data_IF_239254107937
#
_entry.id   IF_239254107937
#
_cell.length_a   1.000
_cell.length_b   1.000
_cell.length_c   1.000
_cell.angle_alpha   90.00
_cell.angle_beta   90.00
_cell.angle_gamma   90.00
#
_symmetry.space_group_name_H-M   'P 1'
#
loop_
_entity.id
_entity.type
_entity.pdbx_description
1 polymer ?
#
# COMPACT_ATOMS: atom_id res chain seq x y z
N UNK A 1 -13.40 0.64 -0.17
CA UNK A 1 -13.02 -0.45 0.05
C UNK A 1 -13.44 -1.05 1.16
N UNK A 2 -13.76 -2.47 1.87
CA UNK A 2 -14.29 -3.53 2.39
C UNK A 2 -15.28 -2.08 3.71
N UNK A 3 -14.05 -1.80 4.54
CA UNK A 3 -14.37 -0.69 5.69
C UNK A 3 -15.74 -0.05 5.44
N UNK A 4 -15.76 0.24 3.90
CA UNK A 4 -16.83 1.72 4.01
C UNK A 4 -18.06 1.64 2.78
N UNK A 5 -17.40 -0.04 2.11
CA UNK A 5 -18.35 -0.47 1.40
C UNK A 5 -20.17 -0.70 1.73
N UNK A 6 -20.86 -0.27 1.24
CA UNK A 6 -22.43 -0.57 1.34
C UNK A 6 -22.34 -0.12 3.23
N UNK A 7 -21.84 1.37 3.37
CA UNK A 7 -22.05 1.79 4.82
C UNK A 7 -21.17 1.01 5.79
N UNK A 8 -20.48 0.07 5.56
CA UNK A 8 -19.65 -0.83 6.55
C UNK A 8 -20.37 -1.81 6.63
N UNK A 9 -21.28 -2.60 6.05
CA UNK A 9 -21.86 -3.62 6.10
C UNK A 9 -21.12 -4.96 5.70
N UNK A 10 -20.67 -4.58 4.92
CA UNK A 10 -19.24 -6.14 4.24
C UNK A 10 -18.60 -6.32 5.04
N UNK A 11 -18.21 -5.19 5.98
CA UNK A 11 -17.15 -5.67 6.74
C UNK A 11 -18.03 -6.04 8.15
N UNK A 12 -18.97 -5.83 8.39
CA UNK A 12 -20.01 -6.48 9.42
C UNK A 12 -19.80 -7.50 9.38
N UNK A 13 -20.45 -7.63 7.87
CA UNK A 13 -21.11 -9.60 7.52
C UNK A 13 -19.44 -10.62 7.90
N UNK A 14 -19.02 -9.61 7.62
CA UNK A 14 -17.42 -10.98 7.35
C UNK A 14 -17.04 -11.16 8.85
N UNK A 15 -16.94 -10.43 9.97
CA UNK A 15 -16.83 -10.74 11.06
C UNK A 15 -17.69 -11.24 11.47
N UNK A 16 -19.03 -10.99 11.46
CA UNK A 16 -20.10 -11.86 11.80
C UNK A 16 -20.00 -13.03 11.73
N UNK A 17 -19.83 -13.48 10.52
CA UNK A 17 -19.38 -14.46 9.76
C UNK A 17 -18.75 -15.43 10.70
N UNK A 18 -17.21 -15.14 10.81
CA UNK A 18 -16.38 -15.44 11.36
C UNK A 18 -16.47 -15.73 13.39
N UNK A 19 -17.11 -14.72 13.55
CA UNK A 19 -17.85 -15.27 14.89
C UNK A 19 -18.94 -16.17 15.16
N UNK A 20 -19.48 -16.56 14.44
CA UNK A 20 -20.73 -17.61 14.19
C UNK A 20 -20.25 -18.49 13.88
N UNK A 21 -18.95 -18.84 13.05
CA UNK A 21 -17.85 -20.34 12.56
C UNK A 21 -17.26 -20.44 14.11
N UNK A 22 -17.37 -19.84 15.23
CA UNK A 22 -16.42 -20.02 16.52
C UNK A 22 -15.32 -19.23 16.74
N UNK A 23 -14.98 -17.92 16.37
CA UNK A 23 -13.87 -17.17 16.47
C UNK A 23 -14.26 -16.12 16.84
N UNK A 24 -12.90 -15.51 16.91
CA UNK A 24 -12.48 -14.36 18.46
C UNK A 24 -11.85 -13.54 16.97
N UNK A 25 -12.71 -12.49 16.43
CA UNK A 25 -11.74 -11.93 15.26
C UNK A 25 -11.18 -10.30 15.42
N UNK A 26 -10.35 -10.02 14.96
CA UNK A 26 -9.76 -8.81 14.70
C UNK A 26 -9.64 -8.17 13.77
N UNK A 27 -9.00 -6.96 13.42
CA UNK A 27 -8.56 -6.54 11.68
C UNK A 27 -7.94 -5.47 11.98
N UNK A 28 -6.72 -5.56 10.95
CA UNK A 28 -5.50 -4.24 11.27
C UNK A 28 -5.40 -3.75 9.76
N UNK A 29 -5.86 -2.68 10.23
CA UNK A 29 -5.36 -1.51 8.61
C UNK A 29 -3.71 -0.89 8.99
N UNK A 30 -2.80 -1.89 8.12
CA UNK A 30 -1.68 -1.57 8.31
C UNK A 30 -1.48 -0.85 6.90
N UNK A 31 -0.84 0.27 6.76
CA UNK A 31 0.49 0.34 5.35
C UNK A 31 2.12 -0.11 5.45
N UNK A 32 1.92 -0.14 3.92
CA UNK A 32 3.12 -0.89 3.51
C UNK A 32 3.93 0.09 4.00
N UNK A 33 3.75 1.55 3.88
CA UNK A 33 4.85 2.62 3.87
C UNK A 33 5.70 2.73 5.29
N UNK A 34 5.43 1.64 6.32
CA UNK A 34 5.97 1.57 7.41
C UNK A 34 7.12 0.76 7.53
N UNK A 35 7.19 0.27 6.00
CA UNK A 35 8.15 -1.20 5.77
C UNK A 35 9.01 -0.74 4.62
N UNK A 36 8.30 -0.14 3.49
CA UNK A 36 8.28 0.49 1.94
C UNK A 36 8.32 1.46 1.81
N UNK A 37 8.94 1.90 0.48
CA UNK A 37 8.45 3.54 0.49
C UNK A 37 7.25 3.58 -0.54
N UNK A 38 6.43 2.40 -0.16
CA UNK A 38 5.11 2.54 -1.01
C UNK A 38 3.65 2.67 0.08
N UNK A 39 3.07 4.02 -0.11
CA UNK A 39 1.71 3.33 0.24
C UNK A 39 0.81 2.12 0.12
N UNK A 40 0.69 1.80 0.58
CA UNK A 40 -0.20 0.52 0.73
C UNK A 40 -1.46 -0.13 1.38
N UNK A 41 -2.21 0.96 2.12
CA UNK A 41 -3.19 0.51 2.91
C UNK A 41 -3.84 -0.65 2.90
N UNK A 42 -3.94 -1.79 3.47
CA UNK A 42 -4.81 -2.97 3.78
C UNK A 42 -5.18 -3.42 4.71
N UNK A 43 -6.82 -3.90 4.77
CA UNK A 43 -7.07 -4.64 5.65
C UNK A 43 -6.54 -6.07 5.68
N UNK A 44 -6.31 -6.21 7.29
CA UNK A 44 -5.92 -7.86 7.33
C UNK A 44 -6.47 -8.44 8.61
N UNK A 45 -7.87 -9.36 8.58
CA UNK A 45 -8.53 -10.00 9.27
C UNK A 45 -7.42 -11.08 9.95
N UNK A 46 -7.47 -11.45 11.37
CA UNK A 46 -6.55 -12.82 11.69
C UNK A 46 -8.16 -12.91 13.00
N UNK A 47 -8.54 -14.39 12.59
CA UNK A 47 -9.18 -14.65 13.30
C UNK A 47 -8.40 -16.27 14.40
N UNK A 48 -8.77 -16.48 15.48
CA UNK A 48 -8.73 -17.24 16.62
C UNK A 48 -9.85 -17.94 16.98
N UNK A 49 -9.73 -19.12 17.21
CA UNK A 49 -10.47 -19.89 17.51
C UNK A 49 -10.83 -19.57 18.95
N UNK A 50 -12.10 -19.66 19.33
CA UNK A 50 -12.73 -19.21 20.55
C UNK A 50 -11.73 -20.24 21.68
N UNK A 51 -12.00 -21.28 21.39
CA UNK A 51 -11.10 -22.47 22.90
C UNK A 51 -9.58 -21.78 23.03
N UNK A 52 -9.03 -21.08 21.87
CA UNK A 52 -8.13 -20.62 22.34
C UNK A 52 -7.12 -18.99 22.81
N UNK A 53 -6.99 -18.96 24.14
CA UNK A 53 -7.31 -17.89 24.34
C UNK A 53 -5.46 -16.73 24.00
N UNK A 54 -5.67 -15.62 23.92
CA UNK A 54 -4.46 -15.48 22.63
C UNK A 54 -3.61 -14.34 24.00
N UNK A 55 -2.25 -14.47 23.99
CA UNK A 55 -0.95 -13.52 25.03
C UNK A 55 -2.08 -12.23 25.31
N UNK A 56 -1.87 -11.96 26.40
CA UNK A 56 -2.44 -10.84 26.90
C UNK A 56 -1.83 -9.73 26.33
N UNK A 57 -0.20 -9.90 25.81
CA UNK A 57 0.37 -8.89 25.10
C UNK A 57 0.27 -8.43 23.50
N UNK A 58 -0.01 -9.49 22.94
CA UNK A 58 -0.93 -9.46 21.62
C UNK A 58 -2.63 -8.69 21.26
N UNK A 59 -3.01 -8.71 22.43
CA UNK A 59 -4.21 -7.93 22.54
C UNK A 59 -4.68 -6.67 23.59
N UNK A 60 -5.19 -5.65 22.65
CA UNK A 60 -5.39 -4.49 23.87
C UNK A 60 -6.49 -4.10 24.08
N UNK A 61 -6.97 -3.51 25.00
CA UNK A 61 -8.52 -2.63 25.34
C UNK A 61 -9.08 -1.61 24.10
N UNK A 62 -8.10 -1.09 23.63
CA UNK A 62 -7.97 -0.22 22.60
C UNK A 62 -7.26 -0.23 21.70
N UNK A 63 -6.99 0.01 20.01
CA UNK A 63 -6.60 -0.16 19.37
C UNK A 63 -5.33 0.47 19.57
N UNK A 64 -4.38 -0.02 18.78
CA UNK A 64 -2.80 1.17 18.65
C UNK A 64 -3.17 1.91 17.02
N UNK A 65 -2.55 3.23 17.52
CA UNK A 65 -2.54 3.60 16.03
C UNK A 65 -1.87 3.32 14.77
N UNK A 66 -0.74 2.35 14.72
CA UNK A 66 -0.06 1.93 13.58
C UNK A 66 -1.01 0.70 13.29
N UNK A 67 -1.70 0.16 13.82
CA UNK A 67 -3.18 -0.73 13.17
C UNK A 67 -4.14 -0.85 12.85
N UNK A 68 -4.70 0.62 13.43
CA UNK A 68 -6.06 0.95 13.34
C UNK A 68 -6.50 2.51 13.02
N UNK A 69 -6.31 2.44 11.92
CA UNK A 69 -7.56 3.39 10.73
C UNK A 69 -8.32 4.43 11.28
N UNK A 70 -8.76 5.27 11.42
CA UNK A 70 -10.43 6.14 12.05
C UNK A 70 -11.37 4.89 10.71
N UNK A 71 -10.96 5.03 9.69
CA UNK A 71 -11.94 4.13 9.27
C UNK A 71 -12.51 2.78 10.12
N UNK A 72 -11.58 1.77 10.15
CA UNK A 72 -11.55 0.96 10.92
C UNK A 72 -12.12 1.14 12.55
N UNK A 73 -11.64 2.42 12.95
CA UNK A 73 -12.01 2.41 14.24
C UNK A 73 -13.75 1.79 14.28
N UNK A 74 -14.25 3.17 13.17
CA UNK A 74 -15.83 3.43 12.86
C UNK A 74 -16.32 2.44 12.75
N UNK A 75 -15.72 1.36 11.35
CA UNK A 75 -15.94 0.37 11.20
C UNK A 75 -16.15 -0.47 12.23
N UNK A 76 -15.37 -1.11 12.98
CA UNK A 76 -15.17 -1.71 14.11
C UNK A 76 -16.31 -1.18 15.51
N UNK A 77 -16.75 -0.15 15.61
CA UNK A 77 -17.55 0.73 16.74
C UNK A 77 -19.27 0.30 16.22
N UNK A 78 -19.50 -0.38 15.02
CA UNK A 78 -20.72 -0.23 14.37
C UNK A 78 -20.87 -1.78 14.64
N UNK A 79 -19.98 -2.64 14.96
CA UNK A 79 -20.52 -4.11 15.39
C UNK A 79 -21.61 -4.33 16.57
N UNK A 80 -22.38 -5.55 16.26
CA UNK A 80 -23.37 -5.94 17.00
C UNK A 80 -23.24 -7.47 17.32
N UNK A 81 -24.01 -7.89 18.01
CA UNK A 81 -24.38 -9.08 18.56
C UNK A 81 -22.64 -9.90 18.34
N UNK A 82 -22.33 -11.32 18.45
CA UNK A 82 -21.94 -12.41 17.93
C UNK A 82 -20.21 -11.97 17.32
N UNK A 83 -20.69 -10.32 16.61
CA UNK A 83 -19.35 -10.20 16.05
C UNK A 83 -18.47 -9.07 16.71
N UNK A 84 -19.59 -8.02 17.97
CA UNK A 84 -19.18 -7.65 18.39
C UNK A 84 -18.59 -8.18 20.14
N UNK A 85 -19.35 -9.20 20.15
CA UNK A 85 -18.96 -9.82 21.07
C UNK A 85 -17.39 -10.49 21.18
N UNK A 86 -17.14 -11.37 20.11
CA UNK A 86 -16.42 -11.53 19.86
C UNK A 86 -15.27 -10.76 18.57
N UNK A 87 -15.06 -9.73 19.26
CA UNK A 87 -13.81 -8.31 18.77
C UNK A 87 -13.02 -8.28 19.25
N UNK A 88 -11.75 -8.31 18.94
CA UNK A 88 -10.43 -8.50 19.68
C UNK A 88 -9.86 -7.15 18.65
N UNK A 89 -8.99 -6.21 19.70
CA UNK A 89 -8.04 -5.49 18.80
C UNK A 89 -6.68 -5.52 19.37
N UNK A 90 -5.94 -6.14 18.07
CA UNK A 90 -4.80 -6.99 17.82
C UNK A 90 -4.02 -5.49 18.15
N UNK A 91 -2.82 -6.33 18.79
CA UNK A 91 -1.68 -5.53 19.52
C UNK A 91 -0.09 -5.88 18.83
N UNK A 92 0.00 -6.26 17.85
CA UNK A 92 1.61 -6.31 17.47
C UNK A 92 2.67 -5.23 17.85
N UNK A 93 3.51 -5.51 18.08
CA UNK A 93 4.23 -4.45 18.52
C UNK A 93 4.56 -3.58 17.24
N UNK A 94 4.88 -2.49 17.45
CA UNK A 94 5.22 -1.20 15.98
C UNK A 94 6.49 -1.52 15.48
N UNK A 95 6.34 -1.70 14.24
CA UNK A 95 7.68 -1.98 13.37
C UNK A 95 8.69 -0.65 13.29
N UNK A 96 9.96 -0.87 13.47
CA UNK A 96 10.84 -0.16 13.37
C UNK A 96 10.72 0.98 11.94
N UNK A 97 10.61 1.97 12.46
CA UNK A 97 10.77 3.10 10.99
C UNK A 97 11.59 2.73 9.81
N UNK A 98 11.27 2.56 9.06
CA UNK A 98 11.95 2.74 7.33
C UNK A 98 12.80 3.54 7.46
N UNK A 99 14.14 3.20 6.60
CA UNK A 99 15.40 3.88 6.51
C UNK A 99 15.48 4.65 5.18
N UNK A 100 14.24 3.46 4.34
CA UNK A 100 14.53 3.64 2.57
C UNK A 100 12.96 4.25 2.18
N UNK A 101 13.75 5.56 0.98
CA UNK A 101 12.75 6.54 0.15
C UNK A 101 12.41 5.71 -1.18
N UNK A 102 11.95 6.20 -2.01
CA UNK A 102 11.54 6.01 -3.21
C UNK A 102 12.64 6.41 -4.28
N UNK A 103 13.72 6.76 -3.69
CA UNK A 103 15.17 7.33 -4.76
C UNK A 103 15.88 5.84 -4.61
N UNK A 104 15.57 5.47 -3.31
CA UNK A 104 16.89 4.01 -2.90
C UNK A 104 16.20 2.95 -3.68
N UNK A 105 15.19 3.14 -4.46
CA UNK A 105 14.47 1.75 -4.97
C UNK A 105 14.85 2.31 -6.54
N UNK A 106 15.23 3.12 -7.03
CA UNK A 106 15.25 3.71 -8.27
C UNK A 106 16.30 2.42 -9.29
N UNK A 107 16.11 2.41 -10.23
CA UNK A 107 17.02 1.52 -10.95
C UNK A 107 17.78 2.43 -11.69
N UNK A 108 18.99 2.56 -11.81
CA UNK A 108 19.96 3.63 -12.88
C UNK A 108 19.30 3.00 -14.12
N UNK A 109 19.83 1.92 -14.46
CA UNK A 109 19.55 1.51 -15.66
C UNK A 109 18.36 0.47 -15.28
N UNK A 110 17.12 1.04 -15.66
CA UNK A 110 15.80 0.20 -15.66
C UNK A 110 15.83 -0.68 -16.67
N UNK A 111 15.03 -2.16 -16.49
CA UNK A 111 15.11 -3.07 -17.58
C UNK A 111 13.74 -3.31 -17.96
N UNK A 112 13.04 -3.80 -18.77
CA UNK A 112 11.92 -3.61 -19.55
C UNK A 112 11.21 -2.61 -19.36
N UNK A 113 11.82 -1.44 -19.46
CA UNK A 113 11.07 0.27 -19.43
C UNK A 113 11.95 0.88 -20.16
N UNK A 114 11.30 1.77 -21.00
CA UNK A 114 12.05 2.89 -21.85
C UNK A 114 11.93 4.20 -21.02
N UNK A 115 12.75 5.26 -21.60
CA UNK A 115 12.20 6.55 -20.97
C UNK A 115 11.24 7.10 -21.83
N UNK A 116 10.61 7.68 -21.64
CA UNK A 116 9.36 8.89 -22.56
C UNK A 116 10.42 9.62 -23.75
N UNK A 117 10.37 9.82 -24.72
CA UNK A 117 10.65 11.09 -25.39
C UNK A 117 10.53 12.05 -24.54
N UNK A 118 10.92 13.55 -24.93
CA UNK A 118 10.79 15.03 -24.66
C UNK A 118 9.13 14.95 -24.44
N UNK A 119 8.68 15.09 -25.71
CA UNK A 119 6.84 15.64 -26.33
C UNK A 119 5.92 15.03 -25.01
N UNK A 120 6.34 13.50 -24.65
CA UNK A 120 5.75 12.09 -24.13
C UNK A 120 5.58 12.72 -22.78
N UNK A 121 7.12 13.28 -21.85
CA UNK A 121 6.82 13.93 -20.75
C UNK A 121 6.29 15.18 -20.36
N UNK A 122 6.30 15.66 -21.61
CA UNK A 122 5.68 16.99 -21.76
C UNK A 122 4.19 17.08 -21.31
N UNK A 123 3.50 16.61 -22.33
CA UNK A 123 2.52 16.00 -22.29
C UNK A 123 2.10 15.50 -20.99
N UNK A 124 2.81 14.76 -20.56
CA UNK A 124 2.75 14.10 -18.92
C UNK A 124 2.64 15.46 -18.07
N UNK A 125 3.17 16.61 -18.15
CA UNK A 125 3.67 17.29 -16.76
C UNK A 125 2.26 18.32 -17.35
N UNK A 126 2.09 18.82 -18.80
CA UNK A 126 1.00 19.54 -19.51
C UNK A 126 -0.83 19.13 -18.80
N UNK A 127 -0.55 17.38 -17.87
CA UNK A 127 -1.79 16.96 -16.99
C UNK A 127 -1.48 17.33 -15.92
N UNK A 128 -0.48 18.17 -15.36
CA UNK A 128 -0.67 18.35 -13.80
C UNK A 128 -1.20 19.42 -13.60
N UNK A 129 -2.17 19.64 -12.40
CA UNK A 129 -2.22 20.68 -11.56
C UNK A 129 -1.35 22.12 -11.35
N UNK A 130 -1.50 23.01 -10.80
CA UNK A 130 -0.57 23.93 -10.56
C UNK A 130 -0.02 23.61 -9.01
N UNK A 131 -0.80 22.51 -8.08
CA UNK A 131 0.18 22.10 -7.22
C UNK A 131 1.15 20.64 -7.33
N UNK A 132 0.47 20.41 -8.38
CA UNK A 132 1.61 19.09 -8.98
C UNK A 132 2.83 19.93 -9.74
N UNK A 133 2.48 20.61 -10.53
CA UNK A 133 3.81 21.96 -11.01
C UNK A 133 4.39 21.93 -10.10
N UNK A 134 4.16 22.59 -9.08
CA UNK A 134 5.06 23.00 -7.88
C UNK A 134 5.88 22.37 -7.25
N UNK A 135 5.50 20.70 -7.06
CA UNK A 135 5.71 19.95 -6.68
C UNK A 135 7.00 19.55 -7.84
N UNK A 136 6.49 19.85 -8.48
CA UNK A 136 8.23 19.08 -9.88
C UNK A 136 8.67 20.75 -9.87
N UNK A 137 8.59 21.27 -10.06
CA UNK A 137 9.42 22.94 -9.76
C UNK A 137 10.19 22.49 -8.67
N UNK A 138 9.92 22.51 -7.71
CA UNK A 138 10.14 21.54 -6.13
C UNK A 138 11.73 20.14 -6.73
N UNK A 139 11.19 19.42 -6.84
CA UNK A 139 12.05 18.90 -7.54
C UNK A 139 12.95 18.73 -8.27
N UNK A 140 12.74 19.84 -9.02
CA UNK A 140 14.00 20.32 -10.13
C UNK A 140 15.10 21.43 -9.80
N UNK A 141 14.56 22.04 -7.99
CA UNK A 141 15.50 22.56 -7.55
C UNK A 141 16.87 21.33 -6.67
N UNK A 142 16.48 20.66 -6.76
CA UNK A 142 17.26 19.33 -5.39
C UNK A 142 18.20 19.06 -6.56
N UNK A 143 19.72 19.12 -5.50
CA UNK A 143 20.97 18.70 -5.96
C UNK A 143 20.93 17.59 -5.71
N UNK A 144 21.87 17.58 -7.20
CA UNK A 144 21.71 15.50 -8.10
C UNK A 144 20.62 15.12 -8.93
N UNK A 145 20.42 13.99 -8.78
CA UNK A 145 19.12 13.33 -9.07
C UNK A 145 18.05 13.18 -8.11
N UNK A 146 16.80 13.76 -8.71
CA UNK A 146 16.08 13.60 -7.72
C UNK A 146 14.76 12.82 -8.43
N UNK A 147 13.62 12.16 -7.62
CA UNK A 147 12.94 10.85 -8.24
C UNK A 147 11.38 11.26 -7.25
N UNK A 148 10.50 11.02 -8.27
CA UNK A 148 9.50 11.55 -7.84
C UNK A 148 8.13 10.00 -8.53
N UNK A 149 7.18 9.88 -8.36
CA UNK A 149 6.26 8.83 -8.69
C UNK A 149 4.60 9.53 -9.20
N UNK A 150 4.20 9.11 -10.03
CA UNK A 150 2.94 10.06 -10.25
C UNK A 150 1.96 9.11 -11.08
N UNK A 151 1.02 9.15 -11.17
CA UNK A 151 -0.13 8.21 -11.28
C UNK A 151 -1.26 9.31 -12.31
N UNK A 152 -1.55 8.52 -13.85
CA UNK A 152 -2.46 9.27 -14.40
C UNK A 152 -3.57 8.78 -13.94
N UNK A 153 -5.06 9.87 -13.61
CA UNK A 153 -5.69 9.48 -13.33
C UNK A 153 -6.96 10.41 -14.00
N UNK A 154 -8.24 9.64 -13.98
CA UNK A 154 -9.14 11.00 -14.41
C UNK A 154 -10.10 11.42 -13.88
N UNK A 155 -10.26 12.71 -13.34
CA UNK A 155 -11.11 13.68 -12.46
C UNK A 155 -11.89 14.11 -13.23
N UNK A 156 -13.28 14.93 -12.23
CA UNK A 156 -14.00 15.52 -12.87
C UNK A 156 -13.13 16.88 -13.57
N UNK A 157 -13.36 17.59 -14.54
CA UNK A 157 -13.01 19.12 -15.34
C UNK A 157 -13.59 20.47 -14.78
N UNK A 158 -14.33 20.07 -13.68
CA UNK A 158 -14.78 21.61 -13.45
C UNK A 158 -16.00 22.08 -13.88
N UNK A 159 -16.02 21.10 -15.28
CA UNK A 159 -17.12 22.35 -16.70
C UNK A 159 -18.01 21.07 -16.65
N UNK A 160 -17.91 19.89 -15.71
CA UNK A 160 -19.22 18.53 -15.43
C UNK A 160 -18.69 17.68 -16.46
N UNK A 161 -17.45 17.60 -16.97
CA UNK A 161 -16.64 16.54 -18.05
C UNK A 161 -15.73 16.04 -16.85
N UNK A 162 -15.16 15.09 -17.84
CA UNK A 162 -13.49 14.37 -16.94
C UNK A 162 -12.18 14.73 -17.67
N UNK A 163 -11.31 15.04 -17.62
CA UNK A 163 -9.99 14.89 -17.61
C UNK A 163 -8.66 14.14 -17.44
N UNK A 164 -8.07 13.72 -17.89
CA UNK A 164 -6.98 13.02 -17.59
C UNK A 164 -5.84 13.60 -16.47
N UNK A 165 -5.30 13.80 -15.70
CA UNK A 165 -4.59 14.53 -14.88
C UNK A 165 -3.94 13.66 -14.17
N UNK A 166 -2.35 14.41 -14.24
CA UNK A 166 -0.99 13.39 -13.45
C UNK A 166 -0.80 13.84 -12.05
N UNK A 167 -0.90 13.24 -11.28
CA UNK A 167 -0.86 13.40 -9.65
C UNK A 167 0.75 12.98 -9.17
N UNK A 168 1.28 14.02 -8.89
CA UNK A 168 2.58 14.12 -8.99
C UNK A 168 2.94 13.50 -7.03
N UNK A 169 3.49 12.68 -6.26
CA UNK A 169 4.34 12.41 -5.55
C UNK A 169 5.31 12.55 -4.96
N UNK A 170 5.82 13.38 -4.39
CA UNK A 170 7.58 13.75 -4.19
C UNK A 170 8.17 13.48 -3.03
N UNK A 171 7.08 12.96 -1.98
CA UNK A 171 7.68 12.81 -0.96
C UNK A 171 8.26 11.79 -0.12
N UNK A 172 8.81 10.95 -0.99
CA UNK A 172 10.08 10.04 -1.04
C UNK A 172 8.92 8.85 -1.16
N UNK A 173 7.85 8.58 -1.28
CA UNK A 173 6.75 7.56 -1.43
C UNK A 173 6.38 7.19 -2.67
N UNK A 174 6.14 5.98 -3.49
CA UNK A 174 5.27 5.56 -4.22
C UNK A 174 3.99 5.51 -3.99
N UNK A 175 3.05 5.55 -4.82
CA UNK A 175 1.53 5.02 -4.66
C UNK A 175 1.54 3.60 -4.78
N UNK A 176 -0.02 3.33 -4.71
CA UNK A 176 -0.11 1.85 -4.11
C UNK A 176 -0.24 1.28 -5.47
N UNK A 177 0.74 0.18 -5.53
CA UNK A 177 1.00 -0.43 -7.08
C UNK A 177 -0.99 -1.33 -7.37
N UNK A 178 -1.23 -1.32 -8.22
CA UNK A 178 -2.38 -1.87 -8.67
C UNK A 178 -2.48 -2.71 -9.94
N UNK A 179 -3.19 -3.78 -10.26
CA UNK A 179 -3.49 -4.71 -11.27
C UNK A 179 -3.73 -3.49 -12.17
N UNK A 180 -2.83 -3.57 -13.62
CA UNK A 180 -2.73 -2.76 -14.74
C UNK A 180 -4.14 -3.44 -15.23
N UNK A 181 -5.27 -2.69 -14.76
CA UNK A 181 -6.74 -2.96 -15.97
C UNK A 181 -6.61 -1.73 -16.28
N UNK A 182 -7.07 -1.65 -17.77
CA UNK A 182 -6.83 -0.08 -18.62
C UNK A 182 -5.99 0.61 -19.12
N UNK A 183 -4.91 0.20 -18.56
CA UNK A 183 -3.52 1.25 -18.76
C UNK A 183 -3.23 2.76 -17.76
N UNK A 184 -4.36 3.08 -17.42
CA UNK A 184 -4.02 4.06 -16.46
C UNK A 184 -3.32 3.69 -15.13
N UNK A 185 -3.76 3.15 -14.55
CA UNK A 185 -3.24 2.80 -13.03
C UNK A 185 -1.86 2.07 -13.08
N UNK A 186 -0.59 2.22 -13.64
CA UNK A 186 0.35 2.08 -13.71
C UNK A 186 1.36 3.42 -13.58
N UNK A 187 2.27 3.52 -12.45
CA UNK A 187 3.04 4.12 -11.72
C UNK A 187 4.11 4.89 -12.95
N UNK A 188 4.28 6.36 -13.46
CA UNK A 188 5.14 6.83 -14.22
C UNK A 188 6.22 7.38 -12.65
N UNK A 189 7.57 7.08 -13.32
CA UNK A 189 8.86 7.76 -12.36
C UNK A 189 9.34 9.32 -13.07
N UNK A 190 8.97 10.32 -12.36
CA UNK A 190 10.03 11.27 -12.96
C UNK A 190 11.23 11.02 -11.96
N UNK A 191 12.08 11.70 -13.00
CA UNK A 191 13.47 11.93 -12.63
C UNK A 191 13.61 13.72 -13.00
N UNK A 192 14.21 14.46 -11.98
CA UNK A 192 14.85 15.47 -12.45
C UNK A 192 16.27 15.53 -11.88
N UNK A 193 17.16 16.43 -12.49
CA UNK A 193 18.58 16.14 -12.69
C UNK A 193 18.81 17.58 -13.21
N UNK A 194 19.75 18.55 -12.97
CA UNK A 194 20.14 19.38 -13.43
C UNK A 194 19.09 19.92 -14.12
N UNK A 195 17.95 20.32 -13.42
CA UNK A 195 17.06 21.16 -13.87
C UNK A 195 16.27 20.82 -15.39
N UNK A 196 16.48 19.53 -15.83
CA UNK A 196 15.92 18.53 -16.70
C UNK A 196 15.26 17.52 -16.36
N UNK A 197 14.22 17.10 -16.56
CA UNK A 197 12.94 16.35 -16.52
C UNK A 197 12.57 15.20 -17.22
N UNK A 198 12.99 14.01 -17.11
CA UNK A 198 12.47 12.92 -17.96
C UNK A 198 11.29 12.26 -17.29
N UNK A 199 10.76 11.25 -17.81
CA UNK A 199 9.83 10.05 -17.34
C UNK A 199 9.96 8.99 -18.03
N UNK A 200 9.10 7.97 -17.26
CA UNK A 200 8.92 6.95 -17.65
C UNK A 200 8.10 6.02 -16.44
N UNK A 201 7.99 4.36 -17.11
CA UNK A 201 7.40 3.75 -16.40
C UNK A 201 8.00 3.24 -14.95
N UNK A 202 7.44 3.14 -13.91
CA UNK A 202 8.26 2.19 -13.09
C UNK A 202 8.14 0.52 -13.45
N UNK A 203 9.48 0.52 -13.55
CA UNK A 203 9.77 -1.20 -13.70
C UNK A 203 9.68 -2.02 -13.10
N UNK A 204 9.43 -3.21 -13.61
CA UNK A 204 9.36 -4.33 -12.39
C UNK A 204 10.21 -4.94 -11.36
N UNK A 205 11.55 -4.61 -11.20
CA UNK A 205 12.49 -4.97 -10.59
C UNK A 205 12.23 -3.49 -9.77
N UNK A 206 11.90 -2.78 -10.00
CA UNK A 206 11.54 -1.40 -9.18
C UNK A 206 9.94 -1.65 -8.00
N UNK A 207 8.80 -1.95 -9.06
CA UNK A 207 7.63 -2.45 -8.03
C UNK A 207 8.17 -3.55 -7.75
N UNK A 208 8.78 -4.69 -7.62
CA UNK A 208 9.52 -5.76 -6.96
C UNK A 208 9.80 -5.51 -5.35
N UNK A 209 11.04 -4.58 -5.85
CA UNK A 209 11.35 -3.30 -4.30
C UNK A 209 10.32 -3.04 -3.51
N UNK A 210 9.57 -2.04 -4.25
CA UNK A 210 8.24 -1.35 -3.34
C UNK A 210 7.63 -2.62 -2.60
N UNK A 211 7.72 -3.95 -3.17
CA UNK A 211 7.06 -5.15 -2.33
C UNK A 211 8.02 -6.26 -1.59
N UNK A 212 8.68 -5.43 -1.38
CA UNK A 212 9.76 -5.81 -0.25
C UNK A 212 10.18 -7.48 -0.88
N UNK A 213 9.90 -7.74 -2.55
CA UNK A 213 10.86 -8.71 -2.75
C UNK A 213 12.28 -8.86 -2.59
N UNK A 214 13.00 -9.66 -2.53
CA UNK A 214 14.73 -9.74 -2.56
C UNK A 214 15.27 -9.10 -4.16
N UNK A 215 16.05 -9.28 -4.02
CA UNK A 215 16.60 -9.26 -5.90
C UNK A 215 17.23 -10.38 -6.84
N UNK A 216 17.26 -11.03 -6.33
CA UNK A 216 17.35 -12.70 -6.98
C UNK A 216 16.06 -12.90 -7.14
N UNK A 217 14.74 -12.48 -6.52
CA UNK A 217 13.52 -13.05 -6.85
C UNK A 217 12.92 -12.95 -7.72
N UNK A 218 12.67 -14.22 -9.03
CA UNK A 218 12.64 -14.26 -10.20
C UNK A 218 10.76 -13.81 -10.69
N UNK A 219 10.92 -12.41 -11.74
CA UNK A 219 9.92 -12.19 -12.14
C UNK A 219 9.20 -13.12 -13.50
N UNK A 220 7.81 -12.59 -13.97
CA UNK A 220 7.27 -13.05 -14.84
C UNK A 220 8.16 -12.39 -15.95
N UNK A 221 8.46 -12.49 -17.24
CA UNK A 221 8.63 -11.89 -18.38
C UNK A 221 8.60 -11.04 -18.83
N UNK A 222 7.37 -11.37 -19.33
CA UNK A 222 6.18 -9.99 -19.59
C UNK A 222 6.55 -8.66 -18.47
N UNK A 223 6.02 -7.51 -18.88
CA UNK A 223 5.99 -6.62 -18.14
C UNK A 223 4.57 -6.21 -17.50
N UNK A 224 3.42 -6.90 -18.43
CA UNK A 224 2.45 -6.98 -17.56
C UNK A 224 1.86 -8.06 -16.73
N UNK A 225 2.43 -9.34 -16.84
CA UNK A 225 2.44 -9.78 -15.69
C UNK A 225 3.58 -10.13 -14.52
N UNK A 226 4.04 -9.51 -14.57
CA UNK A 226 4.89 -8.80 -13.82
C UNK A 226 4.52 -7.72 -12.64
N UNK A 227 3.89 -6.95 -13.57
CA UNK A 227 2.93 -5.75 -12.60
C UNK A 227 1.94 -5.59 -12.12
N UNK A 228 0.73 -7.35 -12.73
CA UNK A 228 -0.23 -8.01 -11.87
C UNK A 228 -0.06 -8.68 -10.81
N UNK A 229 1.11 -9.39 -10.82
CA UNK A 229 1.91 -10.19 -9.99
C UNK A 229 1.96 -9.08 -8.49
N UNK A 230 2.65 -8.38 -8.80
CA UNK A 230 2.72 -7.12 -7.65
C UNK A 230 1.90 -6.27 -7.19
N UNK A 231 0.90 -6.15 -8.35
CA UNK A 231 -0.42 -5.02 -8.33
C UNK A 231 -0.77 -6.10 -6.85
N UNK A 232 -1.88 -6.79 -7.00
CA UNK A 232 -2.16 -8.29 -6.91
C UNK A 232 -1.35 -8.90 -4.80
N UNK A 233 -0.67 -8.64 -4.98
CA UNK A 233 0.22 -9.57 -3.80
C UNK A 233 0.53 -8.60 -2.51
N UNK A 234 0.63 -8.94 -1.67
CA UNK A 234 1.03 -8.99 -0.34
C UNK A 234 2.14 -8.12 0.21
N UNK A 235 2.67 -7.10 0.71
CA UNK A 235 4.22 -6.64 0.56
C UNK A 235 4.53 -7.40 1.86
N UNK A 236 6.01 -8.22 1.66
CA UNK A 236 6.43 -9.10 2.00
C UNK A 236 6.90 -9.20 3.48
N UNK A 237 7.52 -7.34 3.76
CA UNK A 237 8.09 -7.16 5.18
C UNK A 237 6.60 -6.98 6.10
N UNK A 238 5.59 -6.56 5.32
CA UNK A 238 3.84 -6.96 6.03
C UNK A 238 3.73 -8.22 6.33
N UNK A 239 3.74 -8.77 5.70
CA UNK A 239 3.43 -10.36 5.99
C UNK A 239 4.55 -11.35 6.57
N UNK A 240 5.85 -10.86 6.67
CA UNK A 240 7.09 -10.82 7.60
C UNK A 240 6.86 -10.81 9.11
N UNK A 241 6.51 -9.06 9.24
CA UNK A 241 5.80 -9.07 10.81
C UNK A 241 5.11 -9.25 11.35
N UNK A 242 4.08 -9.50 10.61
CA UNK A 242 3.02 -10.55 11.03
C UNK A 242 3.24 -11.95 11.41
N UNK A 243 4.25 -12.43 10.47
CA UNK A 243 4.29 -13.97 11.51
C UNK A 243 5.06 -13.73 12.17
N UNK A 244 6.26 -12.98 12.05
CA UNK A 244 7.30 -12.92 13.43
C UNK A 244 6.51 -12.61 14.50
N UNK A 245 5.67 -11.44 14.60
CA UNK A 245 4.99 -10.47 15.72
C UNK A 245 3.88 -11.73 16.56
N UNK A 246 3.15 -11.64 15.65
CA UNK A 246 1.41 -12.18 15.73
C UNK A 246 1.50 -13.49 15.60
N UNK A 247 1.87 -14.30 14.31
CA UNK A 247 1.42 -15.96 14.31
C UNK A 247 2.13 -16.54 14.43
N UNK A 248 3.45 -16.59 14.71
CA UNK A 248 4.22 -17.16 15.23
C UNK A 248 4.10 -17.25 16.95
N UNK A 249 4.08 -16.66 17.82
CA UNK A 249 3.62 -16.04 19.06
C UNK A 249 2.01 -17.01 19.40
N UNK A 250 1.22 -17.22 18.30
CA UNK A 250 -0.20 -17.47 18.76
C UNK A 250 0.24 -19.43 18.33
N UNK A 251 0.72 -19.70 17.29
CA UNK A 251 0.81 -20.79 16.97
C UNK A 251 2.18 -22.08 17.67
N UNK A 252 2.69 -20.77 18.77
CA UNK A 252 3.29 -21.88 19.91
C UNK A 252 2.83 -22.41 21.10
N UNK A 253 1.16 -21.43 21.07
CA UNK A 253 0.26 -21.50 22.56
C UNK A 253 0.02 -23.61 22.16
N UNK A 254 -0.26 -23.34 20.69
CA UNK A 254 -0.91 -25.17 20.32
C UNK A 254 0.38 -26.07 20.40
N UNK A 255 1.49 -25.96 20.39
CA UNK A 255 2.55 -26.81 21.16
C UNK A 255 2.60 -27.03 22.57
N UNK A 256 2.10 -26.80 23.58
CA UNK A 256 2.47 -26.35 24.60
C UNK A 256 1.44 -27.42 25.92
N UNK A 257 0.09 -27.86 24.79
CA UNK A 257 -1.15 -28.89 25.05
C UNK A 257 -0.80 -30.00 24.27
#
# INVERSE_FOLDING_TARGET
GLLTSHGGADFAAVTHRLATLGYRVGAMTIDAARFTPQSRPRVFFVALRRDVAPPARLVGAAPTDWVASAALRKAAARLTGAARDNWLWWAPPEPAHRNTDFASIVEARPRGVLWHDADATQRLIGMMSATNLHKLETLKRAKGAAYATAYRRTRPDGAGGRASRVELRADGLAGCLRTAAGGSSRQIVFEAKNGVVRSRLLSPREAARLMGLPEDYILPGAYNDAYHLLGDGVAVNVARHLRDTLFEPLLRLRRRV
#
